data_IF_038271311162
#
_entry.id   IF_038271311162
#
_cell.length_a   1.000
_cell.length_b   1.000
_cell.length_c   1.000
_cell.angle_alpha   90.00
_cell.angle_beta   90.00
_cell.angle_gamma   90.00
#
_symmetry.space_group_name_H-M   'P 1'
#
loop_
_entity.id
_entity.type
_entity.pdbx_description
1 polymer ?
#
# COMPACT_ATOMS: atom_id res chain seq x y z
N UNK A 1 -5.33 -6.76 -21.32
CA UNK A 1 -5.74 -6.05 -20.08
C UNK A 1 -4.95 -5.13 -19.61
N UNK A 2 -5.56 -4.09 -19.51
CA UNK A 2 -4.64 -3.06 -18.89
C UNK A 2 -4.93 -2.53 -17.61
N UNK A 3 -3.69 -2.33 -16.88
CA UNK A 3 -3.65 -1.87 -15.65
C UNK A 3 -3.18 -0.65 -15.64
N UNK A 4 -3.83 0.57 -14.97
CA UNK A 4 -2.85 1.89 -14.61
C UNK A 4 -3.09 2.16 -13.39
N UNK A 5 -2.24 2.97 -12.78
CA UNK A 5 -2.71 3.69 -11.71
C UNK A 5 -3.79 5.05 -11.85
N UNK A 6 -4.10 5.77 -11.14
CA UNK A 6 -5.28 6.07 -11.36
C UNK A 6 -5.47 7.71 -10.25
N UNK A 7 -5.15 8.88 -9.55
CA UNK A 7 -5.01 9.59 -8.22
C UNK A 7 -6.74 9.87 -8.18
N UNK A 8 -6.72 9.80 -6.82
CA UNK A 8 -8.01 9.94 -6.27
C UNK A 8 -8.48 11.26 -6.48
N UNK A 9 -9.72 11.30 -6.75
CA UNK A 9 -10.08 12.58 -6.92
C UNK A 9 -11.50 12.45 -5.86
N UNK A 10 -12.32 13.87 -5.92
CA UNK A 10 -14.01 13.95 -5.03
C UNK A 10 -14.53 12.89 -6.15
N UNK A 11 -14.29 12.99 -7.11
CA UNK A 11 -15.74 12.48 -8.26
C UNK A 11 -15.19 11.10 -8.12
N UNK A 12 -14.46 10.18 -7.59
CA UNK A 12 -14.14 8.87 -7.29
C UNK A 12 -15.11 8.33 -5.84
N UNK A 13 -16.04 9.23 -5.58
CA UNK A 13 -16.38 8.81 -3.32
C UNK A 13 -17.16 7.92 -3.71
N UNK A 14 -17.93 7.30 -4.61
CA UNK A 14 -19.23 6.60 -4.92
C UNK A 14 -18.22 5.10 -5.31
N UNK A 15 -17.11 5.73 -5.97
CA UNK A 15 -16.36 3.88 -6.78
C UNK A 15 -15.25 3.48 -5.26
N UNK A 16 -14.68 4.27 -4.31
CA UNK A 16 -14.33 4.63 -2.81
C UNK A 16 -15.41 3.78 -2.11
N UNK A 17 -16.33 4.16 -2.31
CA UNK A 17 -16.85 3.47 -1.00
C UNK A 17 -17.80 2.20 -1.79
N UNK A 18 -17.73 1.89 -2.79
CA UNK A 18 -18.24 0.39 -3.18
C UNK A 18 -16.97 -0.33 -3.01
N UNK A 19 -16.12 0.15 -3.42
CA UNK A 19 -14.82 -0.40 -2.94
C UNK A 19 -14.80 -1.17 -1.94
N UNK A 20 -14.68 -0.31 -1.01
CA UNK A 20 -14.02 -0.38 0.77
C UNK A 20 -15.33 -1.18 1.27
N UNK A 21 -16.60 -1.06 0.96
CA UNK A 21 -17.37 -2.23 0.88
C UNK A 21 -17.35 -3.37 1.01
N UNK A 22 -16.70 -3.81 -0.44
CA UNK A 22 -16.90 -4.90 -1.22
C UNK A 22 -15.68 -5.84 -0.89
N UNK A 23 -14.55 -5.06 -0.66
CA UNK A 23 -13.22 -5.65 -0.32
C UNK A 23 -13.09 -6.76 1.03
N UNK A 24 -12.49 -7.83 0.33
CA UNK A 24 -12.22 -9.24 1.36
C UNK A 24 -11.48 -8.14 2.58
N UNK A 25 -11.67 -8.65 3.73
CA UNK A 25 -10.88 -7.97 4.87
C UNK A 25 -10.44 -9.17 5.57
N UNK A 26 -10.25 -10.08 5.29
CA UNK A 26 -9.20 -11.06 5.75
C UNK A 26 -8.47 -10.82 6.67
N UNK A 27 -7.22 -10.18 5.40
CA UNK A 27 -5.77 -9.73 5.25
C UNK A 27 -6.00 -7.95 5.67
N UNK A 28 -6.61 -7.08 5.92
CA UNK A 28 -6.49 -6.37 5.78
C UNK A 28 -6.66 -5.74 7.57
N UNK A 29 -6.13 -4.55 7.37
CA UNK A 29 -6.31 -3.98 9.11
C UNK A 29 -7.03 -3.13 9.45
N UNK A 30 -7.76 -3.30 10.70
CA UNK A 30 -8.85 -2.57 11.05
C UNK A 30 -8.96 -1.23 10.96
N UNK A 31 -7.98 -0.16 10.34
CA UNK A 31 -8.24 0.80 9.95
C UNK A 31 -9.04 1.44 8.94
N UNK A 32 -9.52 0.43 8.28
CA UNK A 32 -11.07 0.19 7.13
C UNK A 32 -12.09 0.58 8.25
N UNK A 33 -13.29 1.38 8.11
CA UNK A 33 -14.13 1.20 8.37
C UNK A 33 -14.97 0.51 7.43
N UNK A 34 -15.80 -0.29 8.62
CA UNK A 34 -17.17 -0.92 8.06
C UNK A 34 -18.33 -1.11 8.72
N UNK A 35 -19.70 -0.77 8.34
CA UNK A 35 -19.69 0.05 6.71
C UNK A 35 -19.04 0.98 6.47
N UNK A 36 -18.50 1.42 5.05
CA UNK A 36 -17.84 2.00 4.72
C UNK A 36 -18.88 3.39 4.27
N UNK A 37 -19.00 4.43 5.04
CA UNK A 37 -19.31 5.95 4.81
C UNK A 37 -19.15 7.16 3.82
N UNK A 38 -20.51 7.69 3.35
CA UNK A 38 -19.69 9.16 2.63
C UNK A 38 -18.82 9.81 3.54
N UNK A 39 -19.13 9.73 5.01
CA UNK A 39 -18.25 10.88 5.52
C UNK A 39 -16.39 9.97 5.79
N UNK A 40 -16.86 8.62 5.78
CA UNK A 40 -15.32 8.21 5.75
C UNK A 40 -14.97 8.45 4.35
N UNK A 41 -15.27 8.43 3.02
CA UNK A 41 -15.05 8.79 2.02
C UNK A 41 -14.39 9.91 1.63
N UNK A 42 -15.13 10.98 2.40
CA UNK A 42 -14.76 12.74 1.69
C UNK A 42 -13.71 12.67 2.79
N UNK A 43 -13.46 12.30 4.12
CA UNK A 43 -12.61 12.80 5.17
C UNK A 43 -11.20 11.74 4.38
N UNK A 44 -11.29 10.60 4.11
CA UNK A 44 -10.16 9.78 3.09
C UNK A 44 -9.77 10.40 1.84
N UNK A 45 -10.53 11.08 1.14
CA UNK A 45 -10.41 11.57 -0.20
C UNK A 45 -9.92 13.15 0.25
N UNK A 46 -9.95 13.76 1.40
CA UNK A 46 -9.83 15.19 1.79
C UNK A 46 -8.23 14.81 2.23
N UNK A 47 -8.15 14.04 3.16
CA UNK A 47 -6.90 13.62 3.46
C UNK A 47 -5.80 13.35 2.52
N UNK A 48 -6.07 12.31 1.27
CA UNK A 48 -5.00 12.33 0.20
C UNK A 48 -4.85 13.67 -0.27
N UNK A 49 -6.10 14.39 -0.93
CA UNK A 49 -5.70 15.59 -1.29
C UNK A 49 -4.81 16.40 -1.06
N UNK A 50 -4.84 16.92 0.62
CA UNK A 50 -3.84 17.38 1.43
C UNK A 50 -2.21 16.99 0.70
N UNK A 51 -2.12 15.56 0.86
CA UNK A 51 -0.68 14.76 1.54
C UNK A 51 -0.44 13.86 0.31
N UNK A 52 -0.73 13.55 -0.75
CA UNK A 52 -0.76 13.21 -2.26
C UNK A 52 1.00 13.87 -2.58
N UNK A 53 1.54 12.96 -2.70
CA UNK A 53 3.26 13.62 -3.09
C UNK A 53 3.82 14.39 -1.99
N UNK A 54 3.66 14.41 -0.66
CA UNK A 54 4.28 14.74 0.01
C UNK A 54 4.66 13.32 1.66
N UNK A 55 3.43 13.66 2.36
CA UNK A 55 3.49 12.63 3.45
C UNK A 55 3.37 10.67 2.43
N UNK A 56 2.54 10.64 1.41
CA UNK A 56 2.48 9.71 0.83
C UNK A 56 2.07 9.60 -0.72
N UNK A 57 1.79 8.02 -1.07
CA UNK A 57 1.17 8.76 -2.22
C UNK A 57 0.19 7.32 -2.57
N UNK A 58 -1.32 7.80 -3.11
CA UNK A 58 -2.11 6.98 -2.79
C UNK A 58 -2.91 6.75 -4.58
N UNK A 59 -3.47 5.61 -5.09
CA UNK A 59 -3.81 5.53 -6.06
C UNK A 59 -4.84 4.45 -6.41
N UNK A 60 -5.77 4.50 -7.24
CA UNK A 60 -6.79 3.58 -7.63
C UNK A 60 -5.99 2.37 -8.78
N UNK A 61 -6.19 1.52 -8.33
CA UNK A 61 -6.43 0.59 -9.22
C UNK A 61 -6.90 0.05 -10.21
N UNK A 62 -6.96 0.48 -11.57
CA UNK A 62 -7.45 0.57 -12.71
C UNK A 62 -7.59 -0.52 -13.55
N UNK A 63 -8.58 -1.38 -13.91
CA UNK A 63 -8.27 -2.19 -15.06
C UNK A 63 -9.55 -2.24 -16.20
N UNK A 64 -9.04 -1.97 -17.18
CA UNK A 64 -9.50 -1.82 -17.91
C UNK A 64 -10.86 -0.63 -18.27
N UNK A 65 -10.42 0.32 -17.32
CA UNK A 65 -11.10 1.38 -16.60
C UNK A 65 -11.87 1.39 -15.96
N UNK A 66 -11.75 0.23 -14.88
CA UNK A 66 -12.85 -0.29 -14.05
C UNK A 66 -12.09 -0.05 -12.23
N UNK A 67 -12.54 0.87 -11.63
CA UNK A 67 -11.45 0.73 -10.19
C UNK A 67 -11.85 -0.72 -9.29
N UNK A 68 -10.90 -1.28 -9.39
CA UNK A 68 -11.12 -2.48 -8.95
C UNK A 68 -9.88 -2.55 -7.55
N UNK A 69 -9.70 -1.89 -7.31
CA UNK A 69 -8.08 -1.91 -5.72
C UNK A 69 -8.03 -0.39 -5.56
N UNK A 70 -6.88 -0.73 -4.25
CA UNK A 70 -6.40 0.51 -3.93
C UNK A 70 -4.81 0.42 -3.43
N UNK A 71 -3.60 1.31 -4.16
CA UNK A 71 -2.28 1.28 -3.38
C UNK A 71 -2.08 2.63 -3.19
N UNK A 72 -1.41 2.17 -2.07
CA UNK A 72 -0.05 3.16 -1.41
C UNK A 72 0.91 3.34 -1.08
N UNK A 73 1.74 4.29 -0.69
CA UNK A 73 3.28 4.02 0.04
C UNK A 73 3.04 5.54 1.10
N UNK A 74 3.19 5.55 1.97
CA UNK A 74 2.90 6.10 2.75
C UNK A 74 4.16 6.51 3.62
N UNK A 75 5.07 7.66 3.96
CA UNK A 75 6.39 7.82 4.92
C UNK A 75 5.84 7.21 6.43
N UNK A 76 6.85 6.62 7.14
CA UNK A 76 7.18 6.61 8.44
C UNK A 76 7.14 7.62 9.34
N UNK A 77 5.98 7.83 10.20
CA UNK A 77 6.08 8.46 11.34
C UNK A 77 7.74 8.75 11.90
N UNK A 78 8.49 7.81 12.50
CA UNK A 78 10.04 7.96 12.48
C UNK A 78 10.85 7.68 11.27
N UNK A 79 10.84 7.35 10.48
CA UNK A 79 11.86 7.11 9.46
C UNK A 79 11.40 7.86 7.85
N UNK A 80 11.31 9.07 8.35
CA UNK A 80 11.25 9.79 6.86
C UNK A 80 11.18 9.34 5.40
N UNK A 81 12.64 9.19 5.17
CA UNK A 81 13.12 8.52 4.50
C UNK A 81 12.55 6.86 3.85
N UNK A 82 11.59 6.19 4.46
CA UNK A 82 11.36 4.83 4.50
C UNK A 82 9.61 5.03 4.25
N UNK A 83 9.12 4.30 3.11
CA UNK A 83 7.89 4.68 3.52
C UNK A 83 7.41 3.24 3.76
N UNK A 84 5.67 2.89 3.76
CA UNK A 84 5.05 1.40 4.05
C UNK A 84 4.11 1.41 2.69
N UNK A 85 4.33 0.03 2.21
CA UNK A 85 3.19 -0.51 0.98
C UNK A 85 2.13 -0.97 1.45
N UNK A 86 0.74 -0.59 0.74
CA UNK A 86 -0.35 -0.86 1.03
C UNK A 86 -1.12 -1.14 0.05
N UNK A 87 -1.99 -2.11 -0.28
CA UNK A 87 -2.68 -2.26 -1.32
C UNK A 87 -4.10 -3.43 -1.30
N UNK A 88 -5.07 -3.53 -1.34
CA UNK A 88 -6.01 -4.04 -1.65
C UNK A 88 -6.62 -3.84 -3.07
N UNK A 89 -7.32 -5.40 -3.31
CA UNK A 89 -7.82 -6.12 -4.47
C UNK A 89 -9.64 -6.58 -4.28
N UNK A 90 -10.10 -6.22 -5.28
CA UNK A 90 -11.46 -7.35 -5.10
C UNK A 90 -11.00 -8.48 -5.50
N UNK A 91 -11.79 -9.15 -4.86
CA UNK A 91 -11.21 -10.85 -4.48
C UNK A 91 -11.46 -11.29 -6.48
N UNK A 92 -12.47 -10.59 -7.15
CA UNK A 92 -13.09 -11.57 -8.40
C UNK A 92 -11.60 -11.04 -9.50
N UNK A 93 -10.62 -9.87 -9.30
CA UNK A 93 -9.49 -9.94 -9.90
C UNK A 93 -7.99 -10.22 -8.84
N UNK A 94 -8.07 -11.52 -8.13
CA UNK A 94 -7.02 -11.72 -7.72
C UNK A 94 -6.45 -12.90 -8.63
N UNK A 95 -5.08 -13.38 -8.03
CA UNK A 95 -4.38 -14.20 -9.37
C UNK A 95 -4.45 -13.81 -10.65
N UNK A 96 -4.38 -12.70 -10.86
CA UNK A 96 -4.31 -11.80 -12.82
C UNK A 96 -3.16 -11.23 -13.04
N UNK A 97 -2.08 -11.24 -11.50
CA UNK A 97 -0.77 -10.34 -11.94
C UNK A 97 -1.39 -9.16 -11.68
N UNK A 98 -2.47 -8.47 -10.81
CA UNK A 98 -2.84 -7.48 -11.12
C UNK A 98 -2.09 -6.58 -10.18
N UNK A 99 -2.47 -7.13 -8.64
CA UNK A 99 -1.06 -6.73 -7.49
C UNK A 99 0.14 -6.42 -7.84
N UNK A 100 0.80 -7.50 -8.62
CA UNK A 100 2.21 -7.32 -8.74
C UNK A 100 2.46 -6.11 -9.60
N UNK A 101 1.52 -5.75 -10.82
CA UNK A 101 1.86 -4.88 -11.16
C UNK A 101 1.46 -3.61 -10.60
N UNK A 102 0.23 -3.42 -10.06
CA UNK A 102 0.33 -2.11 -9.01
C UNK A 102 1.03 -2.25 -8.10
N UNK A 103 1.86 -2.73 -7.40
CA UNK A 103 3.37 -2.59 -7.11
C UNK A 103 4.16 -1.51 -7.81
N UNK A 104 4.64 -2.43 -8.77
CA UNK A 104 5.60 -2.03 -9.57
C UNK A 104 5.40 -0.94 -9.84
N UNK A 105 3.92 -0.27 -10.30
CA UNK A 105 3.70 1.18 -10.31
C UNK A 105 3.95 2.30 -9.48
N UNK A 106 3.05 1.69 -8.06
CA UNK A 106 3.36 2.56 -7.18
C UNK A 106 4.76 2.54 -6.80
N UNK A 107 5.82 2.23 -6.51
CA UNK A 107 7.02 1.81 -6.36
C UNK A 107 7.54 3.00 -7.16
N UNK A 108 7.46 2.62 -8.17
CA UNK A 108 8.04 3.93 -9.00
C UNK A 108 7.81 5.06 -8.80
N UNK A 109 6.25 5.65 -8.41
CA UNK A 109 5.56 6.47 -8.32
C UNK A 109 6.39 7.48 -6.92
N UNK A 110 6.53 6.44 -6.22
CA UNK A 110 6.69 6.78 -4.62
C UNK A 110 8.66 6.94 -5.08
N UNK A 111 9.15 6.17 -5.86
CA UNK A 111 10.21 7.06 -6.09
C UNK A 111 10.53 8.02 -6.48
N UNK A 112 9.98 8.80 -7.21
CA UNK A 112 9.98 10.21 -7.98
C UNK A 112 9.56 11.25 -7.48
N UNK A 113 8.35 10.63 -6.47
CA UNK A 113 7.45 11.88 -5.38
C UNK A 113 8.12 11.97 -4.33
N UNK A 114 8.58 10.82 -3.77
CA UNK A 114 8.90 10.82 -2.17
C UNK A 114 10.00 11.52 -2.08
N UNK A 115 11.08 10.86 -2.92
CA UNK A 115 12.87 10.42 -2.53
C UNK A 115 12.90 9.53 -1.70
N UNK A 116 12.34 8.79 -1.30
CA UNK A 116 12.15 7.38 -0.33
C UNK A 116 13.67 6.80 -0.43
N UNK A 117 14.70 6.42 0.21
CA UNK A 117 15.58 5.27 0.42
C UNK A 117 14.84 4.29 0.30
N UNK A 118 13.79 3.19 1.07
CA UNK A 118 13.08 1.95 1.48
C UNK A 118 11.76 2.06 1.49
N UNK A 119 11.11 1.26 0.84
CA UNK A 119 9.85 0.75 1.27
C UNK A 119 9.91 -0.60 2.02
N UNK A 120 8.88 -0.37 2.89
CA UNK A 120 8.65 -1.98 3.35
C UNK A 120 7.63 -2.57 3.25
N UNK A 121 6.63 -3.71 3.64
CA UNK A 121 5.32 -4.15 3.25
C UNK A 121 5.26 -4.88 4.66
N UNK A 122 4.44 -4.95 5.13
CA UNK A 122 4.00 -5.97 6.45
C UNK A 122 3.11 -6.69 5.59
N UNK A 123 3.16 -8.20 6.37
CA UNK A 123 2.11 -9.28 5.79
C UNK A 123 1.96 -9.98 6.72
N UNK A 124 1.12 -10.70 6.95
CA UNK A 124 -0.02 -11.45 7.34
C UNK A 124 1.50 -12.88 7.12
N UNK A 125 1.40 -13.64 8.59
CA UNK A 125 2.23 -14.94 7.67
C UNK A 125 1.60 -15.62 6.77
N UNK A 126 -0.37 -15.88 7.24
CA UNK A 126 -0.78 -16.81 6.18
C UNK A 126 -1.02 -16.05 5.12
N UNK A 127 -0.78 -14.93 4.85
CA UNK A 127 -0.54 -14.04 3.68
C UNK A 127 0.14 -14.41 2.47
N UNK A 128 0.39 -15.52 2.09
CA UNK A 128 1.09 -16.22 0.93
C UNK A 128 1.29 -15.32 -0.33
N UNK A 129 0.36 -14.99 -0.82
CA UNK A 129 -0.33 -14.16 -2.22
C UNK A 129 0.07 -12.68 -2.02
N UNK A 130 0.03 -12.28 -0.71
CA UNK A 130 0.83 -10.88 -0.47
C UNK A 130 2.38 -10.78 -0.69
N UNK A 131 2.93 -12.09 0.38
CA UNK A 131 4.21 -11.97 0.00
C UNK A 131 5.25 -12.28 -1.38
N UNK A 132 4.31 -13.04 -2.41
CA UNK A 132 4.55 -13.47 -3.51
C UNK A 132 4.60 -12.13 -4.63
N UNK A 133 3.81 -11.47 -3.96
CA UNK A 133 3.87 -10.17 -4.94
C UNK A 133 5.12 -9.08 -4.47
N UNK A 134 4.95 -9.10 -3.32
CA UNK A 134 6.32 -8.05 -2.89
C UNK A 134 7.51 -8.89 -3.31
N UNK A 135 7.57 -10.49 -3.33
CA UNK A 135 8.94 -10.80 -3.82
C UNK A 135 9.37 -10.86 -5.12
N UNK A 136 8.26 -10.53 -5.95
CA UNK A 136 8.29 -10.51 -7.27
C UNK A 136 8.68 -9.14 -7.94
N UNK A 137 8.09 -7.99 -7.00
CA UNK A 137 9.27 -7.09 -7.08
C UNK A 137 10.25 -6.86 -6.75
N UNK A 138 10.76 -7.62 -6.27
CA UNK A 138 12.40 -7.62 -5.74
C UNK A 138 12.07 -7.38 -3.79
N UNK A 139 11.28 -7.11 -3.08
CA UNK A 139 11.46 -7.13 -1.57
C UNK A 139 11.86 -8.57 -1.23
N UNK A 140 12.68 -8.64 -0.15
CA UNK A 140 13.12 -9.30 0.54
C UNK A 140 12.83 -9.62 1.93
N UNK A 141 12.72 -10.57 2.50
CA UNK A 141 12.11 -10.80 4.24
C UNK A 141 13.46 -10.41 4.87
N UNK A 142 13.29 -9.44 5.59
CA UNK A 142 13.95 -8.64 6.39
C UNK A 142 14.02 -8.79 7.79
N UNK A 143 12.61 -8.94 8.51
CA UNK A 143 12.13 -9.36 10.28
C UNK A 143 10.66 -9.92 10.31
N UNK A 144 10.93 -10.53 10.80
CA UNK A 144 9.88 -11.43 11.67
C UNK A 144 9.34 -10.46 13.00
N UNK A 145 8.00 -9.99 13.44
CA UNK A 145 7.79 -9.09 14.30
C UNK A 145 7.04 -10.31 15.00
N UNK A 146 6.80 -10.44 16.20
CA UNK A 146 6.06 -11.31 17.21
C UNK A 146 4.75 -9.95 17.94
N UNK A 147 3.71 -10.60 17.68
CA UNK A 147 2.56 -9.51 18.05
C UNK A 147 2.19 -8.01 17.61
N UNK A 148 3.16 -7.37 16.72
CA UNK A 148 3.45 -6.28 15.92
C UNK A 148 1.83 -5.75 15.85
N UNK A 149 0.85 -5.84 15.33
CA UNK A 149 -0.39 -5.54 15.21
C UNK A 149 -1.45 -6.13 16.09
N UNK A 150 -2.26 -5.81 16.20
CA UNK A 150 -3.64 -5.61 17.12
C UNK A 150 -4.85 -5.79 15.75
N UNK A 151 -5.36 -7.32 15.28
CA UNK A 151 -6.16 -7.25 14.59
C UNK A 151 -7.69 -8.49 15.02
N UNK A 152 -8.56 -7.51 15.16
CA UNK A 152 -10.14 -7.98 15.68
C UNK A 152 -9.96 -8.16 17.25
N UNK A 153 -8.91 -7.42 18.08
CA UNK A 153 -8.69 -7.59 19.60
C UNK A 153 -7.18 -8.36 19.65
N UNK A 154 -6.90 -9.12 18.42
CA UNK A 154 -5.69 -10.11 18.73
C UNK A 154 -4.17 -9.78 18.25
N UNK A 155 -3.43 -10.00 19.11
CA UNK A 155 -1.90 -9.51 18.74
C UNK A 155 -1.77 -10.72 17.74
N UNK A 156 -1.40 -10.00 16.32
CA UNK A 156 -1.08 -10.71 15.27
C UNK A 156 0.82 -10.65 14.95
N UNK A 157 1.44 -11.72 14.93
CA UNK A 157 2.56 -11.31 13.96
C UNK A 157 2.50 -11.06 12.52
N UNK A 158 3.78 -9.90 11.86
CA UNK A 158 3.83 -9.91 10.74
C UNK A 158 4.95 -10.03 10.30
N UNK A 159 5.15 -10.46 9.07
CA UNK A 159 6.17 -10.55 8.21
C UNK A 159 7.03 -9.23 7.87
N UNK A 160 8.15 -8.84 7.52
CA UNK A 160 8.86 -7.32 7.00
C UNK A 160 9.28 -7.23 5.82
N UNK A 161 8.70 -7.34 4.78
CA UNK A 161 9.53 -7.12 3.51
C UNK A 161 10.29 -5.64 3.40
N UNK A 162 11.36 -5.53 2.72
CA UNK A 162 11.37 -4.44 2.02
C UNK A 162 12.28 -4.53 0.88
N UNK A 163 12.22 -3.39 -0.27
CA UNK A 163 13.02 -3.21 -1.36
C UNK A 163 13.52 -1.73 -0.99
N UNK A 164 15.04 -1.36 -1.50
CA UNK A 164 15.57 -0.17 -1.71
C UNK A 164 15.69 0.08 -2.84
N UNK A 165 15.95 1.32 -3.37
CA UNK A 165 16.12 1.35 -4.52
C UNK A 165 17.58 1.44 -4.67
N UNK A 166 17.96 1.56 -5.66
CA UNK A 166 19.56 1.23 -6.24
C UNK A 166 19.65 2.94 -6.67
N UNK A 167 20.84 2.92 -5.86
CA UNK A 167 21.64 4.69 -5.90
C UNK A 167 21.49 5.68 -4.98
N UNK A 168 19.91 4.84 -3.65
CA UNK A 168 20.07 5.42 -2.36
C UNK A 168 21.41 5.95 -1.53
N UNK A 169 21.46 7.05 -1.32
CA UNK A 169 23.09 7.42 -0.38
C UNK A 169 22.99 6.94 0.33
N UNK A 170 23.85 5.96 0.23
CA UNK A 170 24.47 5.12 1.79
C UNK A 170 25.23 6.38 2.45
N UNK A 171 24.32 7.04 3.63
CA UNK A 171 25.33 7.75 4.18
C UNK A 171 26.26 7.06 4.77
N UNK A 172 27.46 7.63 3.93
CA UNK A 172 29.09 7.32 4.34
C UNK A 172 29.14 8.25 5.96
N UNK A 173 28.56 7.55 6.53
CA UNK A 173 29.23 7.82 8.29
C UNK A 173 30.69 7.53 8.53
N UNK A 174 31.95 8.04 7.35
CA UNK A 174 32.91 7.82 7.81
C UNK A 174 33.12 9.31 8.54
N UNK A 175 33.03 8.89 9.61
CA UNK A 175 33.31 9.78 10.97
C UNK A 175 35.10 9.67 10.84
N UNK A 176 35.60 10.69 10.20
CA UNK A 176 37.25 11.09 10.37
C UNK A 176 37.72 11.14 11.78
#
# INVERSE_FOLDING_TARGET
>A
MTIDLHKWTFADREALMALCNAVDRTFLSDRLPYPYTEADADWWLGMVAENDGKEGVWRSIVVDGQIVGSTSVERLADERNVGSIGYMILTPFWSQGIGTEAVRQICGVAFRELALERIIGEVFPENLASARVLEKNGFLLEERKSGAVVKSGKAMDVKVYAFRFPGGRTSNLQSA
#
